data_IF_561461309701
#
_entry.id   IF_561461309701
#
_cell.length_a   1.000
_cell.length_b   1.000
_cell.length_c   1.000
_cell.angle_alpha   90.00
_cell.angle_beta   90.00
_cell.angle_gamma   90.00
#
_symmetry.space_group_name_H-M   'P 1'
#
loop_
_entity.id
_entity.type
_entity.pdbx_description
1 polymer ?
#
# COMPACT_ATOMS: atom_id res chain seq x y z
N UNK A 1 -8.13 2.57 23.16
CA UNK A 1 -7.99 2.95 21.63
C UNK A 1 -6.74 2.60 21.98
N UNK A 2 -5.41 1.44 21.08
CA UNK A 2 -4.47 1.55 20.88
C UNK A 2 -3.93 2.71 20.06
N UNK A 3 -2.41 2.93 20.61
CA UNK A 3 -1.63 3.90 20.02
C UNK A 3 -1.45 4.12 18.46
N UNK A 4 -1.66 3.01 18.04
CA UNK A 4 -1.53 2.49 16.48
C UNK A 4 -3.23 3.33 15.97
N UNK A 5 -3.92 2.74 16.41
CA UNK A 5 -5.40 3.07 16.30
C UNK A 5 -5.54 4.30 16.06
N UNK A 6 -4.89 5.79 17.23
CA UNK A 6 -5.08 7.13 17.11
C UNK A 6 -3.72 7.55 16.17
N UNK A 7 -2.85 6.72 15.89
CA UNK A 7 -2.15 7.09 14.49
C UNK A 7 -2.57 7.13 12.93
N UNK A 8 -3.30 5.86 12.99
CA UNK A 8 -3.73 5.65 11.97
C UNK A 8 -5.02 6.42 11.82
N UNK A 9 -5.72 6.92 12.87
CA UNK A 9 -7.35 8.11 12.54
C UNK A 9 -6.70 9.24 12.54
N UNK A 10 -5.87 9.46 12.73
CA UNK A 10 -4.95 11.25 12.42
C UNK A 10 -4.39 11.25 11.04
N UNK A 11 -4.01 10.18 10.65
CA UNK A 11 -3.47 9.74 9.24
C UNK A 11 -4.57 10.30 8.25
N UNK A 12 -5.69 9.10 8.41
CA UNK A 12 -6.58 9.02 7.48
C UNK A 12 -7.41 10.80 7.54
N UNK A 13 -7.55 11.12 8.69
CA UNK A 13 -7.78 12.94 8.69
C UNK A 13 -7.06 13.29 7.79
N UNK A 14 -5.95 13.43 7.67
CA UNK A 14 -5.30 14.32 7.12
C UNK A 14 -5.02 13.83 5.68
N UNK A 15 -5.00 12.66 5.34
CA UNK A 15 -5.53 12.32 3.94
C UNK A 15 -7.31 12.32 3.15
N UNK A 16 -8.23 12.70 4.05
CA UNK A 16 -9.23 12.89 3.94
C UNK A 16 -9.22 14.18 2.39
N UNK A 17 -9.06 15.04 2.44
CA UNK A 17 -9.34 16.02 1.47
C UNK A 17 -8.30 15.56 0.37
N UNK A 18 -7.10 15.05 0.49
CA UNK A 18 -6.44 14.33 -0.72
C UNK A 18 -7.43 13.38 -1.16
N UNK A 19 -7.97 12.68 -0.64
CA UNK A 19 -8.92 11.50 -1.69
C UNK A 19 -9.86 12.13 -2.07
N UNK A 20 -10.79 12.85 -1.44
CA UNK A 20 -11.71 13.86 -2.26
C UNK A 20 -11.53 14.06 -3.63
N UNK A 21 -10.04 15.45 -3.68
CA UNK A 21 -9.88 15.82 -4.59
C UNK A 21 -9.44 14.80 -5.57
N UNK A 22 -8.53 14.02 -5.82
CA UNK A 22 -8.39 12.56 -6.23
C UNK A 22 -9.27 11.93 -6.54
N UNK A 23 -10.44 11.39 -6.15
CA UNK A 23 -11.40 10.98 -6.44
C UNK A 23 -12.54 11.57 -7.46
N UNK A 24 -12.38 12.94 -6.98
CA UNK A 24 -13.39 13.88 -7.74
C UNK A 24 -12.73 13.95 -9.02
N UNK A 25 -11.55 14.43 -9.40
CA UNK A 25 -10.45 14.73 -10.67
C UNK A 25 -10.63 13.53 -11.25
N UNK A 26 -10.32 12.20 -10.71
CA UNK A 26 -10.07 11.02 -11.55
C UNK A 26 -11.50 10.31 -11.90
N UNK A 27 -12.25 10.94 -11.06
CA UNK A 27 -13.41 10.63 -12.15
C UNK A 27 -14.19 11.32 -12.78
N UNK A 28 -13.88 12.55 -12.74
CA UNK A 28 -14.35 13.61 -14.09
C UNK A 28 -13.08 13.33 -15.15
N UNK A 29 -12.27 12.94 -15.30
CA UNK A 29 -10.92 12.78 -16.26
C UNK A 29 -11.28 11.55 -16.98
N UNK A 30 -11.71 10.21 -15.75
CA UNK A 30 -12.43 8.94 -16.22
C UNK A 30 -13.37 9.06 -17.45
N UNK A 31 -14.23 9.58 -16.91
CA UNK A 31 -15.35 10.52 -17.08
C UNK A 31 -15.33 10.98 -19.33
N UNK A 32 -14.02 11.87 -18.92
CA UNK A 32 -14.04 12.42 -20.27
C UNK A 32 -13.66 11.70 -21.04
N UNK A 33 -12.61 10.45 -20.85
CA UNK A 33 -11.43 10.09 -21.48
C UNK A 33 -12.68 8.21 -21.98
N UNK A 34 -13.95 8.27 -20.73
CA UNK A 34 -14.92 7.35 -21.39
C UNK A 34 -16.01 7.39 -22.38
N UNK A 35 -16.15 9.27 -22.86
CA UNK A 35 -17.06 9.90 -23.20
C UNK A 35 -16.39 10.24 -25.10
N UNK A 36 -15.04 10.58 -24.57
CA UNK A 36 -13.99 10.71 -25.52
C UNK A 36 -13.47 9.48 -26.26
N UNK A 37 -13.86 8.42 -25.76
CA UNK A 37 -13.12 7.05 -26.55
C UNK A 37 -13.93 7.08 -28.06
N UNK A 38 -13.24 7.75 -28.45
CA UNK A 38 -13.21 7.88 -30.29
C UNK A 38 -12.21 6.87 -30.49
N UNK A 39 -13.19 5.73 -30.94
CA UNK A 39 -12.66 4.90 -31.95
C UNK A 39 -12.29 5.03 -32.75
N UNK A 40 -10.63 4.87 -33.11
CA UNK A 40 -9.93 3.59 -32.16
C UNK A 40 -9.10 5.01 -31.24
N UNK A 41 -9.07 4.04 -30.02
CA UNK A 41 -8.50 4.71 -28.84
C UNK A 41 -6.86 5.33 -29.29
N UNK A 42 -6.05 6.33 -28.85
CA UNK A 42 -4.78 6.74 -28.79
C UNK A 42 -3.88 5.87 -27.77
N UNK A 43 -2.91 5.27 -28.03
CA UNK A 43 -1.93 4.86 -26.95
C UNK A 43 -1.74 5.91 -25.84
N UNK A 44 -1.75 7.26 -25.63
CA UNK A 44 -1.96 8.16 -24.90
C UNK A 44 -3.42 8.47 -24.11
N UNK A 45 -4.23 8.03 -24.78
CA UNK A 45 -5.59 8.17 -23.82
C UNK A 45 -5.65 6.89 -23.12
N UNK A 46 -5.06 5.48 -23.52
CA UNK A 46 -5.15 4.28 -22.83
C UNK A 46 -3.84 4.13 -21.75
N UNK A 47 -2.63 5.24 -22.19
CA UNK A 47 -1.65 5.57 -20.79
C UNK A 47 -2.58 6.11 -19.35
N UNK A 48 -3.28 7.89 -20.01
CA UNK A 48 -3.67 8.51 -19.15
C UNK A 48 -5.19 7.43 -18.02
N UNK A 49 -6.02 6.93 -19.18
CA UNK A 49 -6.84 5.67 -18.32
C UNK A 49 -6.03 4.70 -17.23
N UNK A 50 -5.11 3.75 -17.84
CA UNK A 50 -4.67 3.06 -16.54
C UNK A 50 -3.83 4.14 -15.21
N UNK A 51 -3.45 5.39 -15.60
CA UNK A 51 -2.97 6.06 -14.75
C UNK A 51 -3.98 6.39 -13.66
N UNK A 52 -5.47 7.05 -14.13
CA UNK A 52 -6.29 7.29 -13.59
C UNK A 52 -6.41 6.31 -12.51
N UNK A 53 -7.46 5.22 -13.22
CA UNK A 53 -7.36 3.91 -12.50
C UNK A 53 -6.09 3.29 -11.43
N UNK A 54 -4.83 3.34 -11.91
CA UNK A 54 -4.06 3.23 -10.64
C UNK A 54 -3.79 4.36 -9.81
N UNK A 55 -4.07 5.63 -9.70
CA UNK A 55 -4.52 6.20 -8.94
C UNK A 55 -5.56 5.60 -8.19
N UNK A 56 -6.80 5.81 -8.33
CA UNK A 56 -8.06 5.44 -7.32
C UNK A 56 -7.66 4.15 -6.90
N UNK A 57 -6.75 3.31 -7.81
CA UNK A 57 -6.70 1.81 -7.41
C UNK A 57 -5.79 2.16 -5.71
N UNK A 58 -4.53 3.41 -5.74
CA UNK A 58 -3.73 3.27 -4.60
C UNK A 58 -4.56 3.25 -3.10
N UNK A 59 -5.78 4.17 -2.99
CA UNK A 59 -6.32 4.28 -1.92
C UNK A 59 -6.71 3.19 -1.08
N UNK A 60 -7.84 2.32 -1.52
CA UNK A 60 -7.74 1.11 -1.17
C UNK A 60 -6.74 0.12 -0.85
N UNK A 61 -5.70 0.10 -1.83
CA UNK A 61 -4.45 0.01 -1.08
C UNK A 61 -3.81 -0.16 0.01
N UNK A 62 -3.60 0.98 0.21
CA UNK A 62 -3.49 2.22 1.45
C UNK A 62 -3.84 2.04 2.58
N UNK A 63 -5.80 1.79 2.11
CA UNK A 63 -6.53 1.24 3.04
C UNK A 63 -6.24 -0.31 4.13
N UNK A 64 -5.79 -1.59 3.10
CA UNK A 64 -5.27 -3.05 3.35
C UNK A 64 -3.90 -2.76 4.21
N UNK A 65 -3.09 -2.40 4.09
CA UNK A 65 -2.20 -2.13 4.41
C UNK A 65 -1.82 -1.67 5.65
N UNK A 66 -2.28 -0.43 5.98
CA UNK A 66 -3.00 0.00 7.40
C UNK A 66 -3.98 -0.88 8.11
N UNK A 67 -5.17 -1.71 7.56
CA UNK A 67 -5.31 -2.58 8.62
C UNK A 67 -4.65 -3.62 8.97
N UNK A 68 -3.86 -3.76 7.91
CA UNK A 68 -2.74 -4.79 8.29
C UNK A 68 -1.69 -4.77 9.22
N UNK A 69 -1.40 -3.66 8.99
CA UNK A 69 -0.30 -2.77 10.21
C UNK A 69 -1.14 -3.09 11.26
N UNK A 70 -2.72 -2.60 11.55
CA UNK A 70 -3.25 -2.67 12.75
C UNK A 70 -3.55 -3.75 13.36
N UNK A 71 -3.88 -5.00 12.64
CA UNK A 71 -3.59 -6.04 13.06
C UNK A 71 -2.53 -7.20 13.18
N UNK A 72 -1.10 -6.22 13.19
CA UNK A 72 0.08 -6.58 13.14
C UNK A 72 0.77 -8.18 12.47
N UNK A 73 0.07 -7.90 11.71
CA UNK A 73 -0.13 -8.74 10.34
C UNK A 73 1.32 -8.42 9.16
N UNK A 74 2.50 -8.96 9.00
CA UNK A 74 2.89 -8.34 7.94
C UNK A 74 2.44 -9.25 6.17
N UNK A 75 2.41 -8.16 5.28
CA UNK A 75 2.29 -8.87 3.92
C UNK A 75 2.99 -8.59 3.50
N UNK A 76 3.21 -9.94 2.47
CA UNK A 76 4.26 -10.08 1.67
C UNK A 76 4.83 -9.21 0.43
N UNK A 77 6.13 -9.14 0.32
CA UNK A 77 7.04 -8.24 -0.60
C UNK A 77 6.63 -7.07 -1.63
N UNK A 78 5.95 -8.29 -2.63
CA UNK A 78 5.33 -7.98 -3.82
C UNK A 78 3.83 -6.86 -3.87
N UNK A 79 2.94 -6.54 -2.68
CA UNK A 79 2.50 -5.29 -2.67
C UNK A 79 2.72 -4.51 -2.01
N UNK A 80 3.47 -4.27 -1.25
CA UNK A 80 4.23 -2.34 -1.19
C UNK A 80 5.23 -1.96 -1.81
N UNK A 81 5.81 -3.17 -2.77
CA UNK A 81 6.33 -3.12 -4.02
C UNK A 81 5.69 -1.83 -5.25
N UNK A 82 4.31 -2.66 -5.60
CA UNK A 82 3.48 -2.59 -6.25
C UNK A 82 3.11 -1.20 -5.95
N UNK A 83 2.73 -0.77 -4.50
CA UNK A 83 1.68 0.70 -3.96
C UNK A 83 2.76 1.29 -4.50
N UNK A 84 4.50 1.50 -3.88
CA UNK A 84 5.43 2.46 -3.99
C UNK A 84 5.53 2.91 -5.68
N UNK A 85 5.87 1.97 -6.60
CA UNK A 85 5.92 2.30 -7.55
C UNK A 85 4.72 2.89 -8.83
N UNK A 86 3.59 2.71 -8.46
CA UNK A 86 2.14 3.30 -8.72
C UNK A 86 2.32 4.76 -8.21
N UNK A 87 2.62 4.72 -6.47
CA UNK A 87 2.27 5.87 -6.26
C UNK A 87 3.64 7.33 -6.74
N UNK A 88 4.81 6.85 -6.84
CA UNK A 88 6.16 7.22 -7.47
C UNK A 88 5.73 7.99 -8.64
N UNK A 89 5.18 6.74 -9.66
CA UNK A 89 4.70 7.43 -10.88
C UNK A 89 3.96 8.27 -11.10
N UNK A 90 2.96 8.37 -10.69
CA UNK A 90 1.86 9.49 -10.16
C UNK A 90 2.46 11.13 -9.71
N UNK A 91 3.29 10.71 -9.02
CA UNK A 91 3.97 12.08 -8.14
C UNK A 91 4.45 12.89 -8.86
N UNK A 92 5.35 12.58 -10.39
CA UNK A 92 6.15 13.10 -11.14
C UNK A 92 5.50 14.35 -12.00
N UNK A 93 4.72 13.99 -12.44
CA UNK A 93 4.06 14.75 -13.35
C UNK A 93 3.21 16.31 -13.01
N UNK A 94 2.97 16.23 -11.46
CA UNK A 94 1.52 17.22 -11.27
C UNK A 94 2.09 18.08 -10.33
N UNK A 95 3.11 18.50 -10.15
CA UNK A 95 3.33 19.90 -9.21
C UNK A 95 3.32 19.52 -7.97
N UNK A 96 3.50 20.91 -7.29
CA UNK A 96 3.82 21.57 -5.71
C UNK A 96 2.30 21.23 -5.41
N UNK A 97 1.55 21.61 -5.58
CA UNK A 97 -0.29 21.27 -4.49
C UNK A 97 -0.33 20.19 -4.52
N UNK A 98 -0.28 19.16 -5.74
CA UNK A 98 -1.19 17.98 -5.56
C UNK A 98 -0.25 17.48 -4.03
N UNK A 99 1.04 17.67 -4.24
CA UNK A 99 2.25 17.67 -3.37
C UNK A 99 1.95 17.15 -1.90
N UNK A 100 1.33 18.61 -1.72
CA UNK A 100 0.74 18.86 0.30
C UNK A 100 -0.07 18.18 0.44
N UNK A 101 -1.72 18.03 -0.22
CA UNK A 101 -2.30 17.12 -0.17
C UNK A 101 -2.37 15.48 -0.23
N UNK A 102 -0.89 15.06 -1.01
CA UNK A 102 -0.65 13.70 -1.21
C UNK A 102 0.33 13.47 -0.21
N UNK A 103 1.53 14.19 0.04
CA UNK A 103 2.45 13.94 0.56
C UNK A 103 2.18 12.99 1.83
N UNK A 104 1.05 13.57 2.80
CA UNK A 104 0.60 12.94 4.43
C UNK A 104 0.55 11.14 3.98
N UNK A 105 0.13 10.69 2.82
CA UNK A 105 -0.46 10.15 1.99
C UNK A 105 0.62 8.79 1.42
N UNK A 106 1.52 9.90 0.95
CA UNK A 106 2.83 9.09 0.77
C UNK A 106 3.23 8.75 1.79
N UNK A 107 4.23 9.60 2.94
CA UNK A 107 5.10 9.56 3.60
C UNK A 107 4.36 8.03 4.12
N UNK A 108 2.63 8.27 5.00
CA UNK A 108 2.06 6.98 5.84
C UNK A 108 2.51 5.25 4.72
N UNK A 109 2.44 5.50 3.79
CA UNK A 109 2.47 4.75 2.63
C UNK A 109 3.88 3.82 2.58
N UNK A 110 4.82 4.78 2.70
CA UNK A 110 5.82 4.12 2.61
C UNK A 110 6.26 3.87 4.12
N UNK A 111 6.35 4.38 5.18
CA UNK A 111 6.02 4.37 6.32
C UNK A 111 5.49 2.60 6.61
N UNK A 112 4.56 2.49 6.03
CA UNK A 112 3.71 1.11 6.09
C UNK A 112 4.72 -0.15 5.04
N UNK A 113 4.55 0.28 4.11
CA UNK A 113 5.87 -0.17 3.10
C UNK A 113 7.14 -0.78 3.97
N UNK A 114 7.89 0.23 4.39
CA UNK A 114 9.49 -0.44 4.75
C UNK A 114 8.64 -1.50 6.33
N UNK A 115 7.82 -0.97 7.04
CA UNK A 115 7.84 -1.58 8.23
C UNK A 115 6.86 -3.39 7.79
N UNK A 116 6.26 -3.51 6.46
CA UNK A 116 5.86 -4.72 6.22
C UNK A 116 7.03 -5.64 5.83
N UNK A 117 7.64 -4.77 5.08
CA UNK A 117 9.22 -5.58 4.38
C UNK A 117 9.72 -5.86 5.68
N UNK A 118 10.04 -5.02 6.83
CA UNK A 118 10.83 -5.57 8.20
C UNK A 118 10.50 -6.15 8.80
N UNK A 119 9.09 -6.64 8.67
CA UNK A 119 8.18 -7.60 9.62
C UNK A 119 8.35 -8.70 8.86
N UNK A 120 8.92 -9.35 7.48
CA UNK A 120 8.31 -10.18 6.57
C UNK A 120 9.84 -10.47 6.67
N UNK A 121 11.13 -9.75 6.51
CA UNK A 121 12.17 -10.34 6.76
C UNK A 121 12.43 -11.20 8.23
N UNK A 122 11.56 -10.33 9.60
CA UNK A 122 11.68 -10.84 10.58
C UNK A 122 11.19 -11.89 11.14
N UNK A 123 9.56 -12.40 10.50
CA UNK A 123 8.98 -13.65 10.07
C UNK A 123 9.89 -14.43 9.36
N UNK A 124 10.83 -14.43 8.47
CA UNK A 124 11.43 -15.64 7.55
C UNK A 124 12.65 -15.72 8.73
N UNK A 125 13.12 -14.78 9.52
CA UNK A 125 14.36 -15.31 10.26
C UNK A 125 13.75 -15.85 11.40
N UNK A 126 12.93 -15.79 12.19
CA UNK A 126 12.68 -16.55 12.73
C UNK A 126 12.63 -18.14 12.47
N UNK A 127 13.47 -18.71 12.57
CA UNK A 127 13.50 -20.44 12.55
C UNK A 127 12.39 -20.90 13.18
N UNK A 128 11.26 -21.61 12.70
CA UNK A 128 10.14 -23.09 13.62
C UNK A 128 11.51 -23.44 14.64
N UNK A 129 10.79 -23.35 16.21
CA UNK A 129 11.68 -24.16 17.39
C UNK A 129 12.45 -25.09 17.08
N UNK A 130 13.54 -25.37 16.27
CA UNK A 130 13.68 -26.93 15.88
C UNK A 130 13.25 -28.31 17.43
N UNK A 131 12.01 -29.00 16.50
CA UNK A 131 12.09 -30.11 17.05
C UNK A 131 13.02 -30.84 17.41
N UNK A 132 14.13 -30.30 18.16
CA UNK A 132 15.06 -31.44 19.05
C UNK A 132 14.33 -32.32 19.89
N UNK A 133 13.45 -33.09 19.69
CA UNK A 133 13.14 -34.39 20.24
C UNK A 133 14.06 -35.15 20.29
N UNK A 134 14.95 -34.96 21.36
CA UNK A 134 16.18 -35.73 22.18
C UNK A 134 15.37 -37.19 22.45
N UNK A 135 15.57 -38.05 21.39
CA UNK A 135 15.10 -39.54 21.86
C UNK A 135 15.39 -39.66 23.14
N UNK A 136 15.05 -39.99 23.95
CA UNK A 136 15.54 -40.35 25.25
C UNK A 136 16.13 -41.80 25.32
N UNK A 137 17.09 -41.98 25.15
CA UNK A 137 18.20 -43.01 25.53
C UNK A 137 17.39 -43.72 26.31
N UNK A 138 17.45 -45.41 26.13
CA UNK A 138 17.10 -45.74 27.33
C UNK A 138 18.13 -46.31 28.13
N UNK A 139 18.75 -45.96 29.55
CA UNK A 139 19.59 -46.49 30.23
C UNK A 139 19.09 -47.87 30.90
N UNK A 140 19.86 -49.22 30.14
CA UNK A 140 20.28 -50.13 30.04
C UNK A 140 20.89 -50.02 31.42
N UNK A 141 20.01 -50.92 33.10
CA UNK A 141 20.54 -50.89 33.84
C UNK A 141 20.85 -52.03 34.32
N UNK A 142 22.15 -52.92 34.49
CA UNK A 142 22.14 -54.28 35.02
C UNK A 142 21.89 -54.44 36.49
#
# INVERSE_FOLDING_TARGET
>A
MTGRGVVSLLVWLSCVPGMFVHSTLGTALLGMELAELAWPPSWQSIGLLCAVLASLAAWPMLGVLNLRWLENRPLHWRWPLIGTLLATCWMLPHGWIFALFVAPGVLFASYLCIWHVLGWRRAQRSPAPSSRADPERPVDAP
#
